data_IF_527923027060
#
_entry.id   IF_527923027060
#
_cell.length_a   1.000
_cell.length_b   1.000
_cell.length_c   1.000
_cell.angle_alpha   90.00
_cell.angle_beta   90.00
_cell.angle_gamma   90.00
#
_symmetry.space_group_name_H-M   'P 1'
#
loop_
_entity.id
_entity.type
_entity.pdbx_description
1 polymer ?
#
# COMPACT_ATOMS: atom_id res chain seq x y z
N UNK A 1 -5.42 -9.53 -37.84
CA UNK A 1 -5.52 -8.65 -37.14
C UNK A 1 -7.05 -8.47 -36.37
N UNK A 2 -7.89 -9.36 -36.83
CA UNK A 2 -9.51 -9.34 -35.94
C UNK A 2 -9.39 -10.42 -34.62
N UNK A 3 -8.23 -10.39 -34.20
CA UNK A 3 -7.92 -11.54 -32.56
C UNK A 3 -7.85 -10.75 -31.97
N UNK A 4 -7.56 -9.45 -31.65
CA UNK A 4 -7.01 -8.90 -30.47
C UNK A 4 -8.81 -8.16 -30.10
N UNK A 5 -9.24 -7.43 -31.21
CA UNK A 5 -10.38 -6.99 -30.23
C UNK A 5 -11.27 -8.06 -29.81
N UNK A 6 -10.86 -9.42 -30.42
CA UNK A 6 -12.18 -10.31 -29.87
C UNK A 6 -11.23 -10.90 -28.57
N UNK A 7 -9.87 -10.68 -28.37
CA UNK A 7 -9.48 -11.27 -26.88
C UNK A 7 -9.71 -10.27 -25.91
N UNK A 8 -9.67 -8.66 -26.35
CA UNK A 8 -10.00 -7.73 -25.00
C UNK A 8 -11.41 -7.84 -25.07
N UNK A 9 -12.04 -7.96 -25.77
CA UNK A 9 -13.91 -8.62 -25.50
C UNK A 9 -13.67 -9.70 -24.27
N UNK A 10 -13.01 -10.36 -24.64
CA UNK A 10 -13.18 -11.60 -23.93
C UNK A 10 -12.78 -11.54 -22.67
N UNK A 11 -12.07 -11.05 -22.33
CA UNK A 11 -10.64 -10.51 -20.92
C UNK A 11 -11.54 -9.78 -20.58
N UNK A 12 -12.20 -8.84 -20.69
CA UNK A 12 -13.47 -7.70 -20.28
C UNK A 12 -14.60 -8.57 -19.73
N UNK A 13 -14.96 -9.20 -20.41
CA UNK A 13 -16.11 -10.58 -20.10
C UNK A 13 -15.87 -11.47 -18.87
N UNK A 14 -14.24 -12.00 -18.61
CA UNK A 14 -13.73 -12.46 -17.70
C UNK A 14 -13.43 -11.96 -16.54
N UNK A 15 -12.78 -10.36 -16.79
CA UNK A 15 -12.78 -9.80 -15.07
C UNK A 15 -13.92 -8.95 -14.41
N UNK A 16 -15.48 -9.48 -15.37
CA UNK A 16 -16.35 -8.71 -15.09
C UNK A 16 -17.14 -10.30 -14.16
N UNK A 17 -16.53 -11.54 -14.00
CA UNK A 17 -16.43 -12.38 -13.23
C UNK A 17 -15.77 -12.25 -11.90
N UNK A 18 -14.80 -11.58 -11.76
CA UNK A 18 -13.93 -11.36 -10.84
C UNK A 18 -14.94 -10.59 -9.44
N UNK A 19 -14.67 -11.31 -8.61
CA UNK A 19 -15.58 -10.66 -7.35
C UNK A 19 -14.64 -9.56 -6.64
N UNK A 20 -14.60 -8.24 -7.19
CA UNK A 20 -14.07 -6.72 -7.05
C UNK A 20 -14.71 -6.83 -5.75
N UNK A 21 -13.69 -6.25 -4.78
CA UNK A 21 -14.23 -5.61 -3.21
C UNK A 21 -14.82 -4.44 -3.67
N UNK A 22 -16.11 -4.18 -2.90
CA UNK A 22 -17.09 -3.33 -2.38
C UNK A 22 -16.11 -2.06 -2.49
N UNK A 23 -16.74 -0.56 -2.83
CA UNK A 23 -16.06 0.35 -2.67
C UNK A 23 -15.69 0.79 -1.44
N UNK A 24 -16.82 0.72 -0.48
CA UNK A 24 -16.46 0.85 0.73
C UNK A 24 -15.13 0.10 1.74
N UNK A 25 -15.04 -1.17 1.01
CA UNK A 25 -13.64 -2.20 1.19
C UNK A 25 -12.59 -1.18 1.32
N UNK A 26 -12.85 -1.26 0.25
CA UNK A 26 -11.60 -0.64 -1.18
C UNK A 26 -11.12 1.10 0.26
N UNK A 27 -12.10 1.80 0.62
CA UNK A 27 -11.65 2.97 1.27
C UNK A 27 -11.52 2.55 2.87
N UNK A 28 -11.84 1.47 2.96
CA UNK A 28 -11.05 1.19 4.63
C UNK A 28 -10.23 0.85 4.68
N UNK A 29 -9.53 0.08 3.56
CA UNK A 29 -8.11 -0.70 3.65
C UNK A 29 -7.33 0.36 3.08
N UNK A 30 -7.45 1.44 2.58
CA UNK A 30 -6.77 2.33 2.21
C UNK A 30 -6.41 3.41 3.72
N UNK A 31 -7.46 3.18 4.28
CA UNK A 31 -7.67 4.36 5.43
C UNK A 31 -6.70 3.43 6.44
N UNK A 32 -6.82 2.18 6.60
CA UNK A 32 -6.06 1.05 7.28
C UNK A 32 -4.51 1.57 7.08
N UNK A 33 -4.16 1.40 6.02
CA UNK A 33 -2.78 1.68 5.30
C UNK A 33 -1.91 2.97 5.78
N UNK A 34 -2.77 3.91 5.31
CA UNK A 34 -2.21 5.29 5.78
C UNK A 34 -2.15 5.38 7.39
N UNK A 35 -3.26 4.79 8.13
CA UNK A 35 -2.89 5.10 9.57
C UNK A 35 -1.32 3.92 10.15
N UNK A 36 -1.24 2.86 9.65
CA UNK A 36 -0.58 2.29 9.88
C UNK A 36 0.83 2.59 9.24
N UNK A 37 1.03 3.09 8.25
CA UNK A 37 2.12 3.85 7.92
C UNK A 37 2.74 4.77 8.58
N UNK A 38 2.10 6.07 8.66
CA UNK A 38 2.11 7.00 9.60
C UNK A 38 2.48 6.59 10.85
N UNK A 39 2.15 5.40 11.53
CA UNK A 39 2.54 5.02 12.86
C UNK A 39 3.83 4.73 12.77
N UNK A 40 3.97 3.55 12.29
CA UNK A 40 5.14 2.98 12.05
C UNK A 40 6.38 4.22 11.32
N UNK A 41 5.99 5.22 10.35
CA UNK A 41 7.17 6.31 10.10
C UNK A 41 7.67 7.09 11.39
N UNK A 42 6.08 7.05 12.31
CA UNK A 42 7.00 7.80 13.56
C UNK A 42 7.62 7.03 14.58
N UNK A 43 7.41 5.59 14.58
CA UNK A 43 8.18 4.92 15.21
C UNK A 43 9.34 4.40 14.87
N UNK A 44 10.12 4.46 13.61
CA UNK A 44 11.36 4.48 13.06
C UNK A 44 12.22 5.86 13.19
N UNK A 45 11.34 6.46 13.25
CA UNK A 45 11.51 8.60 13.30
C UNK A 45 12.26 8.16 14.50
N UNK A 46 11.40 8.15 15.91
CA UNK A 46 11.85 7.90 16.98
C UNK A 46 12.77 7.45 17.20
N UNK A 47 12.84 6.16 17.27
CA UNK A 47 13.82 5.18 17.02
C UNK A 47 15.50 5.71 16.45
N UNK A 48 15.58 6.24 15.45
CA UNK A 48 16.35 7.04 14.93
C UNK A 48 17.07 7.87 15.83
N UNK A 49 16.43 8.94 16.48
CA UNK A 49 16.34 10.01 16.88
C UNK A 49 17.12 9.52 18.10
N UNK A 50 16.53 8.68 18.89
CA UNK A 50 17.18 8.16 20.28
C UNK A 50 18.34 7.38 19.47
N UNK A 51 19.01 6.42 18.79
CA UNK A 51 19.97 6.10 18.62
C UNK A 51 20.92 7.07 18.08
N UNK A 52 20.52 8.12 17.40
CA UNK A 52 21.44 9.00 16.87
C UNK A 52 21.91 9.80 18.27
N UNK A 53 21.04 10.38 19.31
CA UNK A 53 21.23 10.99 20.38
C UNK A 53 22.08 10.01 21.15
N UNK A 54 22.35 8.89 21.35
CA UNK A 54 23.33 8.36 22.23
C UNK A 54 24.68 8.04 21.65
N UNK A 55 24.16 7.63 20.39
CA UNK A 55 26.04 7.51 19.27
C UNK A 55 26.80 8.48 19.57
N UNK A 56 26.04 10.10 19.00
CA UNK A 56 26.50 11.05 19.43
C UNK A 56 27.30 11.15 20.88
N UNK A 57 26.27 10.88 21.34
CA UNK A 57 26.88 11.16 23.11
C UNK A 57 28.67 10.20 23.35
N UNK A 58 28.35 8.99 22.57
CA UNK A 58 29.24 7.98 22.79
C UNK A 58 30.63 8.15 22.04
N UNK A 59 30.39 8.39 20.85
CA UNK A 59 31.63 8.75 20.16
C UNK A 59 32.38 10.03 20.24
N UNK A 60 31.48 10.91 21.05
CA UNK A 60 32.23 12.11 21.84
C UNK A 60 32.79 12.09 22.95
#
# INVERSE_FOLDING_TARGET
MENILTFVREARAELKKVTWPGKKQVWYSTLVVIAFTLFVSAYLGLVDMLLTGVLSRLIR
#
